data_IF_971259094488
#
_entry.id   IF_971259094488
#
_cell.length_a   1.000
_cell.length_b   1.000
_cell.length_c   1.000
_cell.angle_alpha   90.00
_cell.angle_beta   90.00
_cell.angle_gamma   90.00
#
_symmetry.space_group_name_H-M   'P 1'
#
loop_
_entity.id
_entity.type
_entity.pdbx_description
1 polymer ?
#
# COMPACT_ATOMS: atom_id res chain seq x y z
N UNK A 1 -1.51 87.95 -16.94
CA UNK A 1 -1.53 87.05 -17.14
C UNK A 1 -1.52 86.75 -18.97
N UNK A 2 -0.52 86.17 -18.93
CA UNK A 2 -0.24 85.36 -20.71
C UNK A 2 -1.12 84.70 -21.21
N UNK A 3 -2.34 84.45 -21.96
CA UNK A 3 -2.94 83.63 -22.39
C UNK A 3 -2.34 81.90 -23.06
N UNK A 4 -0.73 82.21 -23.01
CA UNK A 4 0.47 81.00 -22.39
C UNK A 4 0.35 80.30 -21.46
N UNK A 5 0.09 81.22 -20.29
CA UNK A 5 0.54 80.35 -19.00
C UNK A 5 -0.69 79.42 -18.92
N UNK A 6 -2.18 80.11 -19.21
CA UNK A 6 -3.32 79.49 -18.95
C UNK A 6 -3.19 78.17 -19.68
N UNK A 7 -2.53 78.14 -21.13
CA UNK A 7 -2.59 76.71 -22.05
C UNK A 7 -1.64 75.84 -21.42
N UNK A 8 -0.44 76.23 -21.20
CA UNK A 8 0.84 75.28 -20.22
C UNK A 8 -0.28 74.69 -18.99
N UNK A 9 -0.68 75.32 -18.32
CA UNK A 9 -1.78 75.02 -16.73
C UNK A 9 -2.25 73.91 -17.39
N UNK A 10 -3.10 74.25 -18.34
CA UNK A 10 -4.17 73.32 -18.52
C UNK A 10 -3.72 71.79 -19.55
N UNK A 11 -2.70 71.98 -20.17
CA UNK A 11 -1.79 71.01 -20.06
C UNK A 11 -1.76 70.14 -19.43
N UNK A 12 -0.83 70.36 -18.75
CA UNK A 12 -0.18 69.84 -17.08
C UNK A 12 -1.14 69.09 -16.52
N UNK A 13 -2.25 69.82 -16.36
CA UNK A 13 -3.40 69.46 -15.61
C UNK A 13 -4.25 68.06 -16.06
N UNK A 14 -4.38 68.30 -17.78
CA UNK A 14 -4.97 67.23 -18.44
C UNK A 14 -4.12 66.05 -18.46
N UNK A 15 -2.77 66.30 -18.68
CA UNK A 15 -1.52 64.98 -18.46
C UNK A 15 -1.61 64.26 -17.32
N UNK A 16 -1.57 64.89 -16.02
CA UNK A 16 -2.29 64.23 -14.53
C UNK A 16 -2.81 63.57 -14.23
N UNK A 17 -4.14 64.66 -14.84
CA UNK A 17 -5.41 63.45 -15.16
C UNK A 17 -5.31 62.22 -15.68
N UNK A 18 -5.39 62.24 -17.09
CA UNK A 18 -4.57 61.16 -17.96
C UNK A 18 -3.97 60.14 -17.64
N UNK A 19 -2.68 60.60 -16.80
CA UNK A 19 -1.92 59.19 -15.99
C UNK A 19 -2.43 59.02 -14.79
N UNK A 20 -2.92 59.78 -14.15
CA UNK A 20 -3.66 59.82 -12.66
C UNK A 20 -4.92 58.25 -13.04
N UNK A 21 -5.56 58.50 -14.41
CA UNK A 21 -6.76 57.53 -14.55
C UNK A 21 -5.88 56.28 -15.36
N UNK A 22 -5.26 56.04 -15.85
CA UNK A 22 -4.58 55.00 -16.88
C UNK A 22 -3.53 54.00 -15.68
N UNK A 23 -2.48 54.47 -14.24
CA UNK A 23 -2.84 54.30 -13.48
C UNK A 23 -3.75 53.37 -12.65
N UNK A 24 -4.72 54.19 -12.66
CA UNK A 24 -6.07 53.68 -11.60
C UNK A 24 -6.64 52.19 -12.62
N UNK A 25 -6.36 52.52 -14.37
CA UNK A 25 -7.13 51.16 -14.87
C UNK A 25 -5.65 49.84 -14.63
N UNK A 26 -4.45 50.20 -14.85
CA UNK A 26 -3.66 49.27 -14.89
C UNK A 26 -3.57 48.44 -13.71
N UNK A 27 -3.67 49.62 -12.63
CA UNK A 27 -3.74 48.67 -11.08
C UNK A 27 -4.93 47.62 -11.36
N UNK A 28 -6.37 47.94 -11.75
CA UNK A 28 -7.42 47.34 -11.68
C UNK A 28 -7.21 45.89 -12.71
N UNK A 29 -6.62 46.45 -14.39
CA UNK A 29 -6.16 45.12 -14.74
C UNK A 29 -5.12 44.21 -13.61
N UNK A 30 -4.18 44.46 -13.46
CA UNK A 30 -3.17 43.94 -12.63
C UNK A 30 -3.78 42.94 -11.62
N UNK A 31 -4.78 43.69 -10.53
CA UNK A 31 -5.70 42.94 -9.69
C UNK A 31 -6.61 41.81 -9.97
N UNK A 32 -7.28 41.98 -11.64
CA UNK A 32 -7.89 41.25 -12.12
C UNK A 32 -6.72 39.78 -12.65
N UNK A 33 -5.44 40.66 -12.82
CA UNK A 33 -4.14 39.15 -13.78
C UNK A 33 -3.88 38.45 -12.19
N UNK A 34 -3.70 38.89 -11.21
CA UNK A 34 -3.14 38.66 -9.90
C UNK A 34 -4.67 37.41 -9.19
N UNK A 35 -5.49 37.64 -9.35
CA UNK A 35 -6.76 37.01 -8.79
C UNK A 35 -6.41 35.65 -9.87
N UNK A 36 -6.74 36.09 -10.74
CA UNK A 36 -7.01 34.86 -12.12
C UNK A 36 -5.55 33.93 -12.26
N UNK A 37 -4.45 34.73 -12.02
CA UNK A 37 -3.60 33.91 -11.61
C UNK A 37 -3.13 32.98 -9.78
N UNK A 38 -3.84 33.37 -8.87
CA UNK A 38 -4.24 32.52 -8.04
C UNK A 38 -5.46 31.34 -8.10
N UNK A 39 -6.23 31.75 -8.72
CA UNK A 39 -6.95 30.39 -9.19
C UNK A 39 -5.89 29.46 -9.93
N UNK A 40 -5.61 29.81 -10.87
CA UNK A 40 -4.55 28.85 -11.73
C UNK A 40 -3.95 28.00 -10.96
N UNK A 41 -3.26 28.40 -10.02
CA UNK A 41 -2.04 28.31 -8.87
C UNK A 41 -2.62 27.04 -8.10
N UNK A 42 -3.36 27.65 -7.58
CA UNK A 42 -4.79 26.85 -7.17
C UNK A 42 -5.38 25.51 -7.61
N UNK A 43 -5.95 25.92 -9.11
CA UNK A 43 -6.51 24.56 -9.49
C UNK A 43 -4.72 23.63 -9.60
N UNK A 44 -3.68 23.95 -9.90
CA UNK A 44 -2.25 23.48 -10.31
C UNK A 44 -2.22 22.39 -9.38
N UNK A 45 -2.49 23.39 -8.46
CA UNK A 45 -1.65 22.86 -7.19
C UNK A 45 -2.88 21.32 -6.54
N UNK A 46 -4.53 21.74 -7.06
CA UNK A 46 -5.21 20.35 -6.80
C UNK A 46 -5.23 19.41 -7.87
N UNK A 47 -4.74 20.29 -9.02
CA UNK A 47 -4.31 18.68 -9.92
C UNK A 47 -3.19 18.22 -9.57
N UNK A 48 -2.00 18.82 -9.04
CA UNK A 48 -0.93 18.39 -9.04
C UNK A 48 -1.25 17.10 -7.56
N UNK A 49 -1.59 17.78 -6.25
CA UNK A 49 -1.75 16.79 -5.79
C UNK A 49 -2.69 15.70 -5.73
N UNK A 50 -3.46 15.77 -6.08
CA UNK A 50 -4.41 14.44 -6.63
C UNK A 50 -3.59 13.43 -7.78
N UNK A 51 -2.52 14.29 -8.93
CA UNK A 51 -2.22 13.12 -9.56
C UNK A 51 -0.80 12.72 -8.48
N UNK A 52 -0.10 13.16 -7.82
CA UNK A 52 1.30 12.91 -6.53
C UNK A 52 0.35 11.87 -5.68
N UNK A 53 -0.94 12.10 -5.08
CA UNK A 53 -1.78 11.07 -4.43
C UNK A 53 -2.26 10.11 -5.19
N UNK A 54 -2.36 9.68 -6.39
CA UNK A 54 -2.28 8.32 -7.23
C UNK A 54 -1.37 8.00 -7.42
N UNK A 55 -0.18 8.59 -7.63
CA UNK A 55 0.95 8.16 -7.97
C UNK A 55 1.35 7.14 -6.56
N UNK A 56 1.19 7.84 -5.43
CA UNK A 56 2.06 7.43 -3.95
C UNK A 56 0.89 5.97 -3.82
N UNK A 57 -0.20 6.24 -3.91
CA UNK A 57 -1.56 4.81 -3.65
C UNK A 57 -0.80 3.98 -4.85
N UNK A 58 -0.77 3.98 -6.06
CA UNK A 58 -0.26 2.91 -7.05
C UNK A 58 1.22 2.53 -6.67
N UNK A 59 2.00 3.69 -6.43
CA UNK A 59 3.30 2.95 -5.63
C UNK A 59 3.55 2.01 -4.43
N UNK A 60 2.68 2.41 -3.49
CA UNK A 60 2.44 1.51 -2.15
C UNK A 60 2.03 0.46 -2.78
N UNK A 61 0.82 0.09 -3.51
CA UNK A 61 0.38 -0.90 -3.91
C UNK A 61 1.15 -2.02 -4.71
N UNK A 62 2.15 -1.14 -5.64
CA UNK A 62 3.30 -2.30 -6.31
C UNK A 62 4.14 -2.60 -5.28
N UNK A 63 4.69 -1.85 -4.44
CA UNK A 63 5.51 -2.59 -3.45
C UNK A 63 4.99 -3.52 -2.36
N UNK A 64 3.65 -3.40 -1.92
CA UNK A 64 2.46 -4.22 -1.34
C UNK A 64 2.83 -6.01 -2.16
N UNK A 65 2.30 -5.66 -3.06
CA UNK A 65 2.42 -6.85 -4.36
C UNK A 65 3.65 -7.17 -4.34
N UNK A 66 5.07 -6.45 -4.84
CA UNK A 66 6.46 -7.11 -4.50
C UNK A 66 6.57 -7.71 -3.21
N UNK A 67 6.23 -7.44 -2.10
CA UNK A 67 6.60 -8.00 -0.82
C UNK A 67 5.47 -9.13 -0.39
N UNK A 68 4.20 -9.40 -0.96
CA UNK A 68 3.96 -10.62 -0.59
C UNK A 68 4.57 -11.22 -1.83
N UNK A 69 4.45 -11.18 -2.86
CA UNK A 69 5.64 -12.29 -4.02
C UNK A 69 6.84 -12.92 -3.17
N UNK A 70 7.40 -11.68 -2.46
CA UNK A 70 8.65 -12.13 -2.13
C UNK A 70 8.12 -12.61 -0.67
N UNK A 71 7.54 -12.91 0.28
CA UNK A 71 6.55 -13.77 1.22
C UNK A 71 6.17 -15.07 0.60
N UNK A 72 5.56 -15.41 -0.61
CA UNK A 72 4.77 -16.31 -1.04
C UNK A 72 6.10 -17.47 -1.43
N UNK A 73 7.38 -16.62 -2.04
CA UNK A 73 8.29 -17.30 -2.81
C UNK A 73 9.32 -17.92 -1.40
N UNK A 74 9.54 -16.82 -0.12
CA UNK A 74 10.26 -17.74 0.67
C UNK A 74 9.51 -18.49 1.22
N UNK A 75 7.89 -18.82 1.60
CA UNK A 75 7.61 -19.76 2.48
C UNK A 75 7.71 -20.88 1.40
N UNK A 76 7.12 -20.57 -0.31
CA UNK A 76 7.65 -21.81 -1.07
C UNK A 76 9.15 -22.73 -0.48
N UNK A 77 10.12 -21.70 -0.76
CA UNK A 77 11.55 -21.93 -0.17
C UNK A 77 11.17 -23.02 1.40
N UNK A 78 10.26 -22.39 2.08
CA UNK A 78 10.33 -23.21 3.34
C UNK A 78 9.55 -24.84 2.99
N UNK A 79 9.06 -24.54 2.11
CA UNK A 79 8.34 -26.02 1.81
C UNK A 79 8.71 -26.60 0.65
N UNK A 80 10.19 -27.83 1.04
CA UNK A 80 10.56 -28.63 2.06
C UNK A 80 10.97 -28.24 3.07
N UNK A 81 10.70 -29.01 4.59
CA UNK A 81 10.73 -27.88 5.74
C UNK A 81 12.43 -28.56 5.32
N UNK A 82 13.26 -27.48 5.87
CA UNK A 82 14.45 -27.40 6.71
C UNK A 82 15.09 -28.95 6.92
N UNK A 83 15.98 -29.15 6.41
CA UNK A 83 16.27 -31.08 7.39
C UNK A 83 17.22 -30.43 8.58
N UNK A 84 18.40 -29.27 8.58
CA UNK A 84 18.95 -28.82 9.97
C UNK A 84 18.60 -27.83 10.24
N UNK A 85 18.82 -27.77 11.72
CA UNK A 85 18.15 -26.61 13.10
C UNK A 85 18.57 -24.97 12.73
N UNK A 86 20.41 -25.37 11.61
CA UNK A 86 20.17 -23.89 11.50
C UNK A 86 19.85 -23.63 9.87
N UNK A 87 19.24 -24.44 9.35
CA UNK A 87 18.64 -23.81 7.57
C UNK A 87 16.99 -23.57 8.02
N UNK A 88 17.12 -24.39 8.62
CA UNK A 88 15.33 -24.32 9.88
C UNK A 88 15.26 -22.64 10.40
N UNK A 89 16.02 -22.60 11.41
CA UNK A 89 16.25 -20.80 11.83
C UNK A 89 16.22 -20.05 10.50
N UNK A 90 17.48 -20.25 9.93
CA UNK A 90 17.31 -19.27 9.17
C UNK A 90 16.35 -19.62 7.90
N UNK A 91 15.66 -20.02 7.76
CA UNK A 91 14.52 -20.26 6.92
C UNK A 91 13.20 -19.31 7.58
N UNK A 92 13.11 -19.70 9.04
CA UNK A 92 11.85 -18.61 9.80
C UNK A 92 12.54 -17.70 9.82
N UNK A 93 13.72 -17.11 9.97
CA UNK A 93 14.22 -15.64 9.63
C UNK A 93 13.53 -15.37 8.48
N UNK A 94 13.76 -15.94 7.59
CA UNK A 94 13.20 -15.06 6.20
C UNK A 94 12.24 -15.06 5.54
N UNK A 95 10.98 -15.98 6.44
CA UNK A 95 9.73 -16.13 6.27
C UNK A 95 9.08 -15.03 7.03
N UNK A 96 9.48 -14.81 8.39
CA UNK A 96 9.13 -13.94 9.05
C UNK A 96 9.39 -12.45 8.69
N UNK A 97 10.68 -11.89 8.60
CA UNK A 97 11.05 -10.85 7.80
C UNK A 97 10.34 -10.66 6.39
N UNK A 98 9.80 -11.55 5.75
CA UNK A 98 9.11 -11.16 4.53
C UNK A 98 7.92 -10.48 4.66
N UNK A 99 7.26 -11.38 5.78
CA UNK A 99 5.80 -11.32 6.38
C UNK A 99 6.18 -9.87 6.98
N UNK A 100 6.72 -9.62 7.57
CA UNK A 100 6.93 -8.12 8.25
C UNK A 100 7.22 -6.92 7.10
N UNK A 101 8.11 -6.96 6.22
CA UNK A 101 8.25 -6.03 5.22
C UNK A 101 6.93 -5.81 4.51
N UNK A 102 5.61 -7.11 4.06
CA UNK A 102 4.67 -6.94 3.70
C UNK A 102 3.13 -6.18 4.35
N UNK A 103 3.40 -6.97 5.65
CA UNK A 103 2.68 -6.44 6.76
C UNK A 103 2.68 -4.55 7.21
N UNK A 104 4.18 -4.31 6.87
CA UNK A 104 4.02 -2.82 6.77
C UNK A 104 3.62 -1.78 5.78
N UNK A 105 3.29 -2.50 4.72
CA UNK A 105 2.57 -2.12 3.85
C UNK A 105 1.25 -2.00 3.64
N UNK A 106 0.62 -2.98 4.70
CA UNK A 106 -0.68 -3.27 4.88
C UNK A 106 -1.43 -1.99 5.42
N UNK A 107 -2.85 -0.80 4.91
CA UNK A 107 -3.08 0.15 5.29
C UNK A 107 -3.47 -0.15 6.91
N UNK A 108 -3.58 1.05 7.42
CA UNK A 108 -4.18 0.48 9.00
C UNK A 108 -5.45 -0.19 9.04
N UNK A 109 -5.91 0.33 8.36
CA UNK A 109 -7.69 -0.43 8.31
C UNK A 109 -7.57 -1.72 8.31
N UNK A 110 -6.82 -2.11 7.48
CA UNK A 110 -6.48 -3.71 6.99
C UNK A 110 -5.57 -4.46 8.03
N UNK A 111 -5.08 -3.86 8.88
CA UNK A 111 -4.18 -4.59 9.85
C UNK A 111 -4.31 -5.62 10.45
N UNK A 112 -5.67 -6.01 11.04
CA UNK A 112 -6.29 -6.91 11.83
C UNK A 112 -6.34 -8.07 11.04
N UNK A 113 -6.59 -7.90 9.45
CA UNK A 113 -6.54 -8.75 8.77
C UNK A 113 -5.11 -9.53 7.99
N UNK A 114 -3.86 -9.18 8.46
CA UNK A 114 -2.65 -9.33 8.32
C UNK A 114 -2.80 -10.67 9.98
N UNK A 115 -3.19 -10.42 10.77
CA UNK A 115 -3.07 -11.21 12.27
C UNK A 115 -3.28 -12.69 11.51
N UNK A 116 -4.34 -13.13 10.89
CA UNK A 116 -4.74 -14.47 10.27
C UNK A 116 -3.22 -14.87 9.59
N UNK A 117 -2.82 -13.98 8.46
CA UNK A 117 -1.55 -14.82 7.89
C UNK A 117 -0.26 -15.04 8.84
N UNK A 118 -0.25 -14.30 10.11
CA UNK A 118 0.46 -14.16 11.11
C UNK A 118 0.67 -15.75 11.63
N UNK A 119 -0.83 -15.92 12.00
CA UNK A 119 -1.18 -17.36 12.51
C UNK A 119 -0.99 -18.33 11.73
N UNK A 120 -1.16 -18.48 10.64
CA UNK A 120 -0.96 -19.12 9.37
C UNK A 120 0.36 -19.52 9.07
N UNK A 121 1.61 -18.08 9.16
CA UNK A 121 3.12 -18.51 9.03
C UNK A 121 3.09 -19.09 10.45
N UNK A 122 2.60 -19.13 11.63
CA UNK A 122 3.30 -19.04 12.95
C UNK A 122 2.89 -21.12 12.84
N UNK A 123 1.94 -21.23 12.57
CA UNK A 123 1.28 -22.48 12.35
C UNK A 123 1.93 -23.34 11.46
N UNK A 124 2.47 -23.30 10.13
CA UNK A 124 3.10 -23.62 9.35
C UNK A 124 4.64 -24.07 10.10
N UNK A 125 5.62 -23.19 10.83
CA UNK A 125 6.41 -22.79 10.80
C UNK A 125 6.02 -24.40 12.70
N UNK A 126 5.53 -24.32 13.03
CA UNK A 126 4.98 -25.12 14.09
C UNK A 126 4.97 -26.49 13.68
N UNK A 127 3.96 -26.74 12.85
CA UNK A 127 4.05 -27.76 12.09
C UNK A 127 5.33 -28.19 11.26
N UNK A 128 6.24 -27.52 11.37
CA UNK A 128 7.06 -28.15 10.10
C UNK A 128 8.73 -28.40 11.38
N UNK A 129 8.72 -27.56 12.56
CA UNK A 129 9.13 -27.91 13.58
C UNK A 129 8.60 -29.63 14.06
N UNK A 130 7.52 -30.07 14.32
CA UNK A 130 7.04 -31.26 14.31
C UNK A 130 6.71 -32.40 13.62
N UNK A 131 8.05 -31.69 12.61
CA UNK A 131 8.28 -32.67 11.10
C UNK A 131 6.92 -33.45 10.54
N UNK A 132 5.71 -32.49 10.90
CA UNK A 132 4.63 -32.56 9.67
C UNK A 132 5.59 -32.19 8.50
N UNK A 133 5.17 -32.33 7.21
CA UNK A 133 5.68 -32.43 6.00
C UNK A 133 4.80 -31.72 5.23
N UNK A 134 4.94 -30.25 5.02
CA UNK A 134 4.54 -29.27 4.46
C UNK A 134 5.26 -29.92 2.87
N UNK A 135 4.10 -31.31 1.98
CA UNK A 135 5.02 -31.84 0.74
C UNK A 135 4.57 -31.35 -0.14
N UNK A 136 5.41 -31.23 -1.24
CA UNK A 136 4.94 -30.72 -2.00
C UNK A 136 4.75 -31.70 -3.50
N UNK A 137 3.11 -32.12 -3.24
CA UNK A 137 2.89 -33.37 -4.34
C UNK A 137 3.83 -34.54 -4.21
N UNK A 138 4.99 -34.92 -3.65
CA UNK A 138 5.44 -35.78 -4.08
C UNK A 138 5.28 -37.56 -3.66
N UNK A 139 4.39 -37.48 -2.33
CA UNK A 139 3.88 -38.50 -1.87
C UNK A 139 3.17 -39.36 -3.11
N UNK A 140 2.88 -38.86 -4.21
CA UNK A 140 2.21 -39.96 -4.95
C UNK A 140 3.09 -40.98 -5.60
N UNK A 141 4.51 -41.07 -5.67
CA UNK A 141 5.00 -41.94 -6.09
C UNK A 141 5.42 -43.03 -5.53
N UNK A 142 5.50 -42.97 -4.22
CA UNK A 142 6.11 -43.89 -2.83
C UNK A 142 4.89 -44.73 -2.49
N UNK A 143 3.90 -44.76 -2.64
CA UNK A 143 2.89 -45.69 -1.30
C UNK A 143 3.10 -45.47 -0.67
N UNK A 144 3.44 -44.81 0.13
CA UNK A 144 3.98 -44.33 1.79
C UNK A 144 2.88 -43.21 2.23
N UNK A 145 2.05 -43.73 3.36
CA UNK A 145 1.01 -42.73 3.97
C UNK A 145 1.80 -41.99 4.95
N UNK A 146 2.27 -40.59 4.18
CA UNK A 146 3.02 -39.63 4.96
C UNK A 146 2.25 -39.10 5.72
N UNK A 147 2.20 -38.31 6.72
CA UNK A 147 1.55 -37.73 8.28
C UNK A 147 0.67 -36.72 7.18
N UNK A 148 -0.51 -35.89 7.41
CA UNK A 148 -1.03 -35.03 6.73
C UNK A 148 -0.27 -33.79 6.37
N UNK A 149 -0.23 -33.80 4.84
CA UNK A 149 0.44 -33.02 3.86
C UNK A 149 -0.74 -31.95 3.53
N UNK A 150 0.12 -30.75 4.21
CA UNK A 150 -0.37 -29.27 3.37
C UNK A 150 0.34 -28.71 2.16
N UNK A 151 -0.61 -28.73 1.19
CA UNK A 151 0.15 -28.20 0.16
C UNK A 151 0.02 -26.80 0.57
N UNK A 152 1.51 -26.39 -0.31
CA UNK A 152 1.67 -24.99 -0.80
C UNK A 152 0.56 -24.66 -1.69
N UNK A 153 -0.17 -24.85 -2.44
CA UNK A 153 -1.31 -24.15 -2.92
C UNK A 153 -2.14 -23.64 -2.18
N UNK A 154 -2.79 -24.76 -1.22
CA UNK A 154 -4.25 -24.88 -0.59
C UNK A 154 -3.35 -23.63 0.40
N UNK A 155 -1.82 -23.51 1.38
CA UNK A 155 -1.53 -22.48 2.05
C UNK A 155 -1.70 -21.13 1.19
N UNK A 156 -1.38 -20.87 -0.12
CA UNK A 156 -1.61 -19.82 -1.10
C UNK A 156 -2.89 -19.62 -0.85
N UNK A 157 -3.35 -20.51 -1.67
CA UNK A 157 -5.42 -19.86 -1.39
C UNK A 157 -5.68 -19.50 -0.42
N UNK A 158 -5.26 -19.77 1.06
CA UNK A 158 -5.84 -19.53 2.21
C UNK A 158 -4.96 -18.09 2.84
N UNK A 159 -4.19 -18.38 2.14
CA UNK A 159 -3.27 -16.63 2.29
C UNK A 159 -3.71 -15.48 2.01
N UNK A 160 -4.27 -15.78 0.31
CA UNK A 160 -4.77 -15.48 -0.42
C UNK A 160 -6.04 -15.20 -0.25
N UNK A 161 -6.99 -15.78 0.26
CA UNK A 161 -8.38 -15.21 0.88
C UNK A 161 -8.39 -15.07 2.27
N UNK A 162 -7.41 -15.15 3.14
CA UNK A 162 -7.34 -14.47 4.34
C UNK A 162 -7.16 -12.69 3.88
N UNK A 163 -6.44 -12.47 2.64
CA UNK A 163 -6.05 -10.98 2.55
C UNK A 163 -6.92 -10.60 1.66
N UNK A 164 -7.86 -11.01 0.62
CA UNK A 164 -8.93 -10.68 0.00
C UNK A 164 -10.21 -10.74 0.37
N UNK A 165 -10.88 -11.69 1.58
CA UNK A 165 -12.09 -11.71 1.88
C UNK A 165 -11.77 -11.11 3.30
N UNK A 166 -11.79 -9.34 3.40
CA UNK A 166 -12.11 -8.30 3.81
C UNK A 166 -13.42 -8.64 4.92
N UNK A 167 -13.96 -9.39 4.35
CA UNK A 167 -15.88 -9.23 5.47
C UNK A 167 -16.08 -10.53 5.66
N UNK A 168 -15.60 -11.77 5.61
CA UNK A 168 -16.81 -12.67 6.42
C UNK A 168 -15.44 -13.63 8.04
N UNK A 169 -14.19 -13.47 7.12
CA UNK A 169 -13.07 -13.98 8.35
C UNK A 169 -12.64 -13.07 9.19
N UNK A 170 -13.46 -12.02 9.10
CA UNK A 170 -12.65 -10.85 9.80
C UNK A 170 -14.05 -10.04 10.70
N UNK A 171 -15.42 -10.51 10.59
CA UNK A 171 -16.27 -9.65 11.27
C UNK A 171 -16.48 -10.09 12.79
N UNK A 172 -15.91 -10.51 13.08
CA UNK A 172 -15.88 -11.14 14.62
C UNK A 172 -14.67 -11.45 14.94
N UNK A 173 -13.55 -11.02 14.74
CA UNK A 173 -12.11 -10.95 15.33
C UNK A 173 -11.83 -12.48 15.51
N UNK A 174 -12.30 -13.39 14.87
CA UNK A 174 -11.73 -14.68 15.10
C UNK A 174 -10.98 -15.42 14.39
N UNK A 175 -10.07 -14.64 13.29
CA UNK A 175 -9.68 -14.64 12.10
C UNK A 175 -8.55 -16.18 12.32
N UNK A 176 -7.53 -15.95 13.72
CA UNK A 176 -7.10 -16.87 14.16
C UNK A 176 -7.46 -17.65 14.94
N UNK A 177 -8.35 -18.25 15.25
CA UNK A 177 -8.89 -19.44 15.83
C UNK A 177 -9.79 -20.06 15.08
N UNK A 178 -10.05 -19.38 13.45
CA UNK A 178 -10.13 -20.22 12.69
C UNK A 178 -9.60 -20.88 11.97
N UNK A 179 -8.21 -20.13 11.84
CA UNK A 179 -6.71 -20.98 11.25
C UNK A 179 -6.19 -22.04 12.14
N UNK A 180 -6.35 -21.59 13.82
CA UNK A 180 -6.33 -22.95 14.64
C UNK A 180 -6.94 -24.29 14.12
N UNK A 181 -8.27 -23.98 14.29
CA UNK A 181 -9.30 -25.08 14.16
C UNK A 181 -8.91 -25.43 12.43
N UNK A 182 -8.43 -24.94 11.35
CA UNK A 182 -8.18 -25.40 10.12
C UNK A 182 -7.34 -26.52 10.36
N UNK A 183 -5.89 -26.09 10.91
CA UNK A 183 -4.79 -26.96 11.07
C UNK A 183 -4.99 -27.62 12.17
N UNK A 184 -5.70 -27.94 13.47
CA UNK A 184 -6.54 -29.59 14.00
C UNK A 184 -7.09 -30.24 13.09
N UNK A 185 -8.08 -29.96 12.20
CA UNK A 185 -8.44 -30.28 11.13
C UNK A 185 -7.52 -31.00 10.29
N UNK A 186 -6.75 -30.37 10.02
CA UNK A 186 -5.70 -30.82 8.95
C UNK A 186 -4.72 -31.72 9.62
N UNK A 187 -4.28 -31.91 10.88
CA UNK A 187 -3.78 -32.59 11.77
C UNK A 187 -4.45 -33.94 12.43
N UNK A 188 -5.71 -34.02 12.16
CA UNK A 188 -6.03 -35.03 12.52
C UNK A 188 -6.73 -35.67 10.84
N UNK A 189 -6.08 -35.15 9.94
CA UNK A 189 -6.41 -35.87 8.39
C UNK A 189 -8.13 -35.41 8.51
N UNK A 190 -8.59 -34.19 8.77
CA UNK A 190 -10.33 -34.50 8.20
C UNK A 190 -10.06 -33.39 7.07
#
# INVERSE_FOLDING_TARGET
>A
MTIASFVVSLVAVCGAIWAALNGRREAKAAESQVELLREQVTDERARFDEQFRRQSEQTLEDRRRGAWAELITDLRRFTPCPTSEEEFAAAEHRVLVAFWKWRLLVPSEKLKSTDGVYHLIGVLIDAAKAGIGVERNAAQESGQQLPATISIEEVESRVYDLTRSGDDWHRDGKSGERVDAWFIQLANGE
#
